data_IF_916806111809
#
_entry.id   IF_916806111809
#
_cell.length_a   1.000
_cell.length_b   1.000
_cell.length_c   1.000
_cell.angle_alpha   90.00
_cell.angle_beta   90.00
_cell.angle_gamma   90.00
#
_symmetry.space_group_name_H-M   'P 1'
#
loop_
_entity.id
_entity.type
_entity.pdbx_description
1 polymer ?
#
# COMPACT_ATOMS: atom_id res chain seq x y z
N UNK A 1 6.35 1.42 19.16
CA UNK A 1 5.72 0.28 18.21
C UNK A 1 4.25 0.20 18.66
N UNK A 2 4.54 -1.33 19.24
CA UNK A 2 2.68 -1.43 19.98
C UNK A 2 1.83 -0.40 20.54
N UNK A 3 2.03 0.32 21.01
CA UNK A 3 1.65 1.47 22.07
C UNK A 3 0.98 1.94 21.19
N UNK A 4 1.95 2.48 20.07
CA UNK A 4 1.43 3.41 19.04
C UNK A 4 0.45 2.94 18.03
N UNK A 5 0.44 1.48 17.80
CA UNK A 5 -0.27 0.79 16.95
C UNK A 5 -1.66 0.55 17.78
N UNK A 6 -1.56 0.68 19.07
CA UNK A 6 -2.77 0.25 19.78
C UNK A 6 -3.86 1.52 19.81
N UNK A 7 -2.88 2.54 20.11
CA UNK A 7 -3.49 4.02 19.58
C UNK A 7 -4.05 4.49 18.73
N UNK A 8 -3.59 3.94 17.39
CA UNK A 8 -3.84 4.06 16.38
C UNK A 8 -5.16 3.34 16.39
N UNK A 9 -5.38 2.11 16.17
CA UNK A 9 -6.64 1.32 16.22
C UNK A 9 -8.24 1.76 17.47
N UNK A 10 -7.70 2.46 18.86
CA UNK A 10 -8.49 3.04 19.28
C UNK A 10 -8.99 4.34 19.48
N UNK A 11 -8.11 5.17 18.14
CA UNK A 11 -8.40 6.65 17.79
C UNK A 11 -9.54 7.17 17.49
N UNK A 12 -10.22 5.96 16.12
CA UNK A 12 -11.22 6.55 15.16
C UNK A 12 -11.08 7.84 14.00
N UNK A 13 -9.48 8.07 14.15
CA UNK A 13 -9.25 8.98 13.84
C UNK A 13 -9.10 8.37 11.59
N UNK A 14 -9.44 9.80 10.69
CA UNK A 14 -9.53 9.23 9.80
C UNK A 14 -8.33 8.79 9.18
N UNK A 15 -8.40 8.33 8.28
CA UNK A 15 -7.71 6.85 7.27
C UNK A 15 -6.07 7.86 6.70
N UNK A 16 -5.04 7.60 6.59
CA UNK A 16 -3.80 7.21 5.98
C UNK A 16 -2.96 8.64 7.00
N UNK A 17 -3.09 9.10 7.81
CA UNK A 17 -2.49 10.04 8.84
C UNK A 17 -1.54 9.66 10.05
N UNK A 18 -2.45 8.53 10.43
CA UNK A 18 -1.40 8.26 11.89
C UNK A 18 -0.67 7.11 11.80
N UNK A 19 -0.78 5.77 11.13
CA UNK A 19 -0.55 4.78 11.70
C UNK A 19 -0.26 3.62 10.15
N UNK A 20 0.80 3.35 9.34
CA UNK A 20 1.29 2.40 8.35
C UNK A 20 1.23 1.16 9.12
N UNK A 21 0.28 -0.05 9.11
CA UNK A 21 0.40 -1.42 9.38
C UNK A 21 1.66 -1.85 9.39
N UNK A 22 2.12 -2.87 10.17
CA UNK A 22 3.39 -3.37 10.09
C UNK A 22 4.03 -4.05 9.06
N UNK A 23 3.20 -5.04 8.82
CA UNK A 23 2.97 -5.47 7.65
C UNK A 23 2.95 -5.07 6.34
N UNK A 24 2.63 -3.83 6.03
CA UNK A 24 2.86 -2.94 4.99
C UNK A 24 3.80 -2.35 4.66
N UNK A 25 4.10 -1.72 6.01
CA UNK A 25 5.53 -0.58 6.25
C UNK A 25 6.97 -1.94 6.01
N UNK A 26 6.63 -3.08 6.36
CA UNK A 26 7.68 -3.90 6.01
C UNK A 26 7.93 -4.25 4.69
N UNK A 27 6.64 -4.78 3.96
CA UNK A 27 6.44 -4.68 2.35
C UNK A 27 7.11 -3.84 1.69
N UNK A 28 6.77 -2.54 2.04
CA UNK A 28 7.70 -1.21 1.37
C UNK A 28 8.68 -1.14 1.66
N UNK A 29 9.05 -1.61 2.89
CA UNK A 29 11.15 -1.12 3.37
C UNK A 29 11.52 -1.88 2.53
N UNK A 30 11.13 -3.16 2.58
CA UNK A 30 11.97 -4.44 2.03
C UNK A 30 12.03 -4.35 0.30
N UNK A 31 10.97 -3.34 -0.41
CA UNK A 31 11.13 -3.21 -1.43
C UNK A 31 12.10 -2.01 -2.05
N UNK A 32 11.77 -1.27 -1.27
CA UNK A 32 12.60 0.00 -1.47
C UNK A 32 14.26 0.12 -1.28
N UNK A 33 14.51 -0.77 0.11
CA UNK A 33 16.07 -1.16 0.29
C UNK A 33 16.74 -2.20 -0.28
N UNK A 34 16.04 -2.51 -1.07
CA UNK A 34 16.74 -3.59 -2.03
C UNK A 34 17.71 -3.50 -2.84
N UNK A 35 18.61 -4.24 -2.78
CA UNK A 35 20.12 -4.05 -2.88
C UNK A 35 20.99 -2.63 -2.98
N UNK A 36 20.40 -2.17 -1.83
CA UNK A 36 21.39 -1.23 -0.77
C UNK A 36 21.24 -1.53 0.50
N UNK A 37 21.46 -3.03 0.86
CA UNK A 37 21.22 -3.01 2.39
C UNK A 37 22.41 -2.85 3.02
N UNK A 38 23.77 -2.98 2.37
CA UNK A 38 25.12 -2.28 3.08
C UNK A 38 25.00 -0.82 2.56
N UNK A 39 24.20 -0.15 2.29
CA UNK A 39 24.66 1.36 1.99
C UNK A 39 24.61 2.41 2.98
N UNK A 40 25.84 2.71 3.26
CA UNK A 40 26.60 3.75 4.27
C UNK A 40 25.74 5.25 3.60
N UNK A 41 25.20 5.51 4.94
CA UNK A 41 24.41 6.79 4.96
C UNK A 41 23.30 6.86 3.97
N UNK A 42 22.69 5.59 3.77
CA UNK A 42 21.48 5.71 3.33
C UNK A 42 20.23 6.24 3.97
N UNK A 43 19.70 6.90 2.65
CA UNK A 43 18.66 7.89 3.04
C UNK A 43 17.47 7.92 2.36
N UNK A 44 16.53 8.10 3.74
CA UNK A 44 15.47 7.66 3.42
C UNK A 44 14.06 8.86 3.83
N UNK A 45 13.04 9.17 3.23
CA UNK A 45 12.40 10.41 3.10
C UNK A 45 10.68 9.93 3.20
N UNK A 46 9.93 10.36 4.09
CA UNK A 46 8.86 10.31 4.19
C UNK A 46 7.88 11.86 4.46
N UNK A 47 7.35 12.16 3.47
CA UNK A 47 6.70 13.40 3.41
C UNK A 47 5.44 13.39 4.20
N UNK A 48 5.15 12.44 4.48
CA UNK A 48 3.69 12.15 5.52
C UNK A 48 3.88 11.24 6.39
N UNK A 49 4.83 11.75 7.32
CA UNK A 49 5.64 10.47 8.23
C UNK A 49 4.78 9.86 9.15
N UNK A 50 3.58 10.36 9.60
CA UNK A 50 2.25 10.25 10.72
C UNK A 50 3.64 10.14 12.13
N UNK A 51 3.83 8.74 12.35
CA UNK A 51 4.27 8.56 13.72
C UNK A 51 5.68 8.31 13.64
N UNK A 52 6.27 7.99 12.37
CA UNK A 52 7.47 7.63 11.65
C UNK A 52 7.65 6.54 11.77
N UNK A 53 6.55 5.47 12.10
CA UNK A 53 6.71 4.18 12.08
C UNK A 53 7.24 3.42 10.49
N UNK A 54 6.47 4.04 9.91
CA UNK A 54 7.36 3.71 8.49
C UNK A 54 8.30 3.84 8.10
N UNK A 55 9.35 5.12 8.53
CA UNK A 55 10.42 5.50 8.39
C UNK A 55 11.34 4.32 9.12
N UNK A 56 10.77 4.49 10.03
CA UNK A 56 11.74 3.30 11.45
C UNK A 56 12.26 1.48 10.41
N UNK A 57 11.27 1.39 9.70
CA UNK A 57 11.35 0.01 9.63
C UNK A 57 12.75 0.16 8.34
N UNK A 58 13.57 1.19 8.07
CA UNK A 58 14.73 0.69 7.59
C UNK A 58 15.46 0.34 8.29
N UNK A 59 15.59 0.64 9.93
CA UNK A 59 16.96 -0.08 11.00
C UNK A 59 16.51 -1.82 10.53
N UNK A 60 15.36 -2.26 10.32
CA UNK A 60 15.13 -3.83 10.27
C UNK A 60 15.76 -4.44 8.51
N UNK A 61 15.86 -3.78 8.05
CA UNK A 61 16.32 -4.45 6.79
C UNK A 61 17.60 -3.88 6.03
N UNK A 62 18.18 -2.79 6.77
CA UNK A 62 19.86 -2.48 6.25
C UNK A 62 20.77 -3.29 7.58
N UNK A 63 21.76 -3.53 7.07
CA UNK A 63 22.76 -4.32 7.92
C UNK A 63 23.13 -3.69 8.65
N UNK A 64 23.31 -4.40 10.01
CA UNK A 64 23.31 -4.05 11.20
C UNK A 64 25.21 -2.72 10.92
N UNK A 65 25.99 -3.38 10.66
CA UNK A 65 27.15 -2.24 9.96
C UNK A 65 26.65 -0.84 9.66
N UNK A 66 26.21 -0.45 9.02
CA UNK A 66 25.50 0.64 8.25
C UNK A 66 23.84 1.33 9.16
N UNK A 67 23.07 0.19 9.98
CA UNK A 67 21.57 1.20 10.67
C UNK A 67 21.96 2.22 11.93
N UNK A 68 23.27 2.69 12.07
CA UNK A 68 23.35 3.59 12.74
C UNK A 68 24.46 5.03 11.93
N UNK A 69 23.88 4.86 10.36
CA UNK A 69 24.64 5.87 9.43
C UNK A 69 23.18 6.31 8.41
N UNK A 70 22.13 5.28 8.81
CA UNK A 70 20.26 6.06 8.29
C UNK A 70 20.23 7.55 8.56
N UNK A 71 19.91 8.09 7.20
CA UNK A 71 19.76 9.41 7.26
C UNK A 71 18.15 10.02 7.12
N UNK A 72 17.18 10.02 8.29
CA UNK A 72 16.05 9.71 7.79
C UNK A 72 15.82 11.26 8.12
N UNK A 73 14.94 11.79 6.70
CA UNK A 73 13.63 12.84 6.26
C UNK A 73 12.56 12.68 6.67
N UNK A 74 11.81 13.42 7.12
CA UNK A 74 10.11 13.46 7.53
C UNK A 74 9.36 14.61 7.69
N UNK A 75 8.48 14.91 7.25
CA UNK A 75 7.12 15.46 7.56
C UNK A 75 6.08 15.57 7.74
N UNK A 76 5.83 16.06 8.92
CA UNK A 76 3.93 15.81 9.35
C UNK A 76 3.31 16.99 9.74
N UNK A 77 1.91 17.35 9.48
CA UNK A 77 1.63 18.46 9.66
C UNK A 77 0.75 18.66 10.47
N UNK A 78 0.64 17.42 11.34
CA UNK A 78 -0.25 17.39 12.79
C UNK A 78 0.91 17.97 14.04
N UNK A 79 1.20 18.77 15.06
CA UNK A 79 2.15 19.27 15.83
C UNK A 79 1.84 17.72 16.77
N UNK A 80 0.88 17.36 17.04
CA UNK A 80 1.34 16.36 18.13
C UNK A 80 1.76 15.19 17.90
N UNK A 81 1.54 14.97 16.19
CA UNK A 81 1.82 13.30 16.01
C UNK A 81 3.20 13.61 15.54
N UNK A 82 3.80 14.89 15.09
CA UNK A 82 4.96 15.56 14.85
C UNK A 82 5.92 14.87 16.15
N UNK A 83 5.25 15.42 17.08
CA UNK A 83 6.25 15.52 18.53
C UNK A 83 6.44 13.38 19.12
N UNK A 84 5.24 13.08 18.63
CA UNK A 84 5.07 11.61 18.48
C UNK A 84 6.20 11.45 17.84
N UNK A 85 5.92 11.20 16.68
CA UNK A 85 7.38 10.65 15.53
C UNK A 85 8.59 10.80 16.17
N UNK A 86 9.50 12.26 16.59
CA UNK A 86 10.53 12.24 17.11
C UNK A 86 10.47 11.48 18.69
N UNK A 87 9.50 11.53 19.48
CA UNK A 87 9.98 10.28 20.68
C UNK A 87 10.05 9.09 20.52
N UNK A 88 9.08 8.24 18.89
CA UNK A 88 9.54 7.08 18.43
C UNK A 88 11.13 7.04 18.21
N UNK A 89 11.19 7.90 17.47
CA UNK A 89 12.76 8.23 16.95
C UNK A 89 13.57 7.38 18.14
N UNK A 90 13.54 8.78 19.33
CA UNK A 90 14.35 8.91 20.26
C UNK A 90 14.51 7.14 20.99
N UNK A 91 13.15 6.70 21.27
CA UNK A 91 13.10 5.70 21.90
C UNK A 91 13.27 4.40 21.23
N UNK A 92 13.91 4.25 19.74
CA UNK A 92 14.02 3.52 18.71
C UNK A 92 16.11 3.78 18.67
N UNK A 93 16.48 4.87 19.47
CA UNK A 93 17.87 5.00 19.80
C UNK A 93 17.90 5.90 18.22
N UNK A 94 17.58 6.57 17.55
CA UNK A 94 18.04 7.02 16.38
C UNK A 94 18.43 8.37 17.21
N UNK A 95 19.92 9.02 16.80
CA UNK A 95 20.61 9.90 17.10
C UNK A 95 19.85 11.43 16.03
N UNK A 96 19.89 12.57 16.99
CA UNK A 96 19.32 13.60 16.92
C UNK A 96 19.65 14.28 15.09
N UNK A 97 21.18 13.96 15.38
CA UNK A 97 21.84 14.21 14.11
C UNK A 97 21.50 13.84 12.87
N UNK A 98 20.61 12.50 12.85
CA UNK A 98 19.84 11.58 11.66
C UNK A 98 18.51 12.29 11.71
N UNK A 99 17.98 12.86 12.61
CA UNK A 99 16.79 13.06 12.29
C UNK A 99 16.30 14.78 12.14
N UNK A 100 15.90 14.43 10.95
CA UNK A 100 15.60 15.81 9.49
C UNK A 100 13.98 15.52 9.79
N UNK A 101 13.37 16.46 10.42
CA UNK A 101 12.28 16.14 10.79
C UNK A 101 11.66 17.44 10.31
N UNK A 102 10.62 18.18 10.08
CA UNK A 102 9.79 19.33 9.62
C UNK A 102 8.60 19.05 10.36
N UNK A 103 7.93 19.89 11.07
CA UNK A 103 6.07 20.03 11.05
C UNK A 103 5.92 21.16 9.96
N UNK A 104 5.06 20.68 9.46
CA UNK A 104 4.32 21.60 8.25
C UNK A 104 3.77 20.54 7.15
N UNK A 105 3.22 21.59 6.27
CA UNK A 105 1.81 21.38 5.16
C UNK A 105 3.11 20.92 4.02
N UNK A 106 3.01 19.38 3.49
CA UNK A 106 4.00 18.92 2.61
C UNK A 106 3.69 19.48 1.17
N UNK A 107 2.24 19.85 1.11
CA UNK A 107 1.69 20.18 -0.60
C UNK A 107 1.54 21.86 -0.33
N UNK A 108 1.49 22.29 0.89
CA UNK A 108 1.48 23.61 0.95
C UNK A 108 2.53 24.51 0.69
N UNK A 109 3.92 23.73 1.37
CA UNK A 109 5.04 24.19 0.67
C UNK A 109 6.41 23.04 1.06
N UNK A 110 6.92 23.43 -0.35
CA UNK A 110 8.24 21.99 -0.40
C UNK A 110 8.93 22.71 0.53
N UNK A 111 9.56 21.24 0.97
CA UNK A 111 10.35 21.10 1.84
C UNK A 111 11.22 18.88 1.76
N UNK A 112 12.11 19.16 1.52
CA UNK A 112 13.56 20.03 2.11
C UNK A 112 14.29 20.86 0.74
N UNK A 113 14.15 22.13 0.48
CA UNK A 113 14.66 22.84 -0.29
C UNK A 113 16.16 23.45 -0.26
N UNK A 114 16.53 22.98 0.83
CA UNK A 114 18.40 23.17 0.75
C UNK A 114 18.98 21.53 0.67
N UNK A 115 19.85 21.39 0.29
CA UNK A 115 20.78 19.97 -0.55
C UNK A 115 21.11 19.51 0.82
N UNK A 116 20.48 18.07 0.90
CA UNK A 116 20.08 17.37 0.12
C UNK A 116 18.55 17.30 -0.39
N UNK A 117 18.23 17.34 -1.00
CA UNK A 117 16.76 17.38 -1.41
C UNK A 117 16.55 16.16 -2.49
N UNK A 118 16.86 15.00 -2.95
CA UNK A 118 16.78 13.64 -3.19
C UNK A 118 17.34 12.79 -2.29
N UNK A 119 16.43 11.78 -2.04
CA UNK A 119 16.83 10.46 -1.06
C UNK A 119 16.84 9.34 -2.15
N UNK A 120 17.66 8.35 -1.35
CA UNK A 120 17.82 6.76 -1.56
C UNK A 120 16.29 5.79 -2.24
N UNK A 121 15.75 6.26 -0.95
CA UNK A 121 13.90 6.24 -1.04
C UNK A 121 13.22 7.12 -0.52
N UNK A 122 11.76 6.89 -1.00
CA UNK A 122 10.73 7.31 -0.52
C UNK A 122 9.75 6.65 0.15
N UNK A 123 8.98 6.78 1.20
CA UNK A 123 7.94 5.88 1.70
C UNK A 123 6.96 6.73 2.20
N UNK A 124 6.04 6.32 1.58
CA UNK A 124 4.53 7.26 2.17
C UNK A 124 3.13 6.68 2.41
N UNK A 125 2.38 6.84 3.53
CA UNK A 125 1.08 6.33 3.76
C UNK A 125 0.79 7.93 3.11
N UNK A 126 0.39 8.66 2.53
CA UNK A 126 -0.18 9.74 2.66
C UNK A 126 -2.03 9.94 3.11
N UNK A 127 -2.64 11.10 3.55
CA UNK A 127 -3.96 10.81 3.92
C UNK A 127 -4.70 10.71 2.68
N UNK A 128 -5.72 9.84 2.33
CA UNK A 128 -6.75 9.10 1.30
C UNK A 128 -7.30 10.40 1.07
N UNK A 129 -7.67 10.65 -0.06
CA UNK A 129 -8.58 11.54 -1.09
C UNK A 129 -8.48 12.58 -0.30
N UNK A 130 -7.98 13.19 0.53
CA UNK A 130 -7.76 15.00 1.07
C UNK A 130 -8.37 15.78 0.21
N UNK A 131 -9.06 16.66 0.93
CA UNK A 131 -9.11 17.98 0.00
C UNK A 131 -7.66 18.69 -0.04
N UNK A 132 -6.98 19.68 -0.82
CA UNK A 132 -6.63 20.36 -1.03
C UNK A 132 -6.61 21.54 -1.59
N UNK A 133 -5.57 22.65 -1.73
CA UNK A 133 -5.88 23.75 -2.48
C UNK A 133 -5.63 23.85 -3.91
N UNK A 134 -4.52 22.68 -4.51
CA UNK A 134 -5.22 22.42 -6.75
C UNK A 134 -4.82 24.19 -7.14
N UNK A 135 -4.21 24.85 -6.48
CA UNK A 135 -4.24 26.24 -6.96
C UNK A 135 -3.51 26.36 -8.89
N UNK A 136 -4.10 26.74 -9.35
CA UNK A 136 -3.65 27.21 -10.95
C UNK A 136 -2.00 27.45 -10.51
N UNK A 137 -1.59 27.50 -9.87
CA UNK A 137 -0.19 28.28 -9.60
C UNK A 137 0.62 27.03 -9.11
N UNK A 138 0.75 25.76 -9.18
CA UNK A 138 1.49 24.59 -8.57
C UNK A 138 1.63 24.24 -10.06
N UNK A 139 0.80 24.76 -11.50
CA UNK A 139 1.24 24.40 -12.43
C UNK A 139 2.59 24.71 -12.89
N UNK A 140 3.51 26.03 -12.32
CA UNK A 140 4.69 26.19 -12.59
C UNK A 140 5.69 25.68 -11.50
N UNK A 141 5.44 25.03 -10.31
CA UNK A 141 6.27 24.71 -9.53
C UNK A 141 6.83 22.98 -9.92
N UNK A 142 7.74 23.02 -9.86
CA UNK A 142 8.36 21.66 -10.81
C UNK A 142 7.89 19.99 -10.58
N UNK A 143 7.57 20.23 -9.59
CA UNK A 143 7.01 19.19 -8.88
C UNK A 143 5.62 18.82 -9.79
N UNK A 144 4.57 19.59 -10.22
CA UNK A 144 3.49 18.96 -11.29
C UNK A 144 3.82 19.67 -12.46
N UNK A 145 4.31 20.75 -12.72
CA UNK A 145 4.49 21.34 -14.18
C UNK A 145 4.91 20.18 -15.14
N UNK A 146 5.46 18.63 -15.23
CA UNK A 146 5.87 17.99 -16.28
C UNK A 146 4.72 17.10 -16.24
N UNK A 147 3.47 16.78 -15.36
CA UNK A 147 2.29 15.99 -15.91
C UNK A 147 0.57 16.84 -16.49
N UNK A 148 1.44 18.56 -16.37
CA UNK A 148 0.14 19.41 -17.81
C UNK A 148 -0.82 19.09 -16.63
N UNK A 149 -1.43 18.78 -16.19
CA UNK A 149 -2.55 18.71 -14.86
C UNK A 149 -2.07 18.34 -13.63
N UNK A 150 -2.82 19.51 -12.65
CA UNK A 150 -2.75 19.07 -11.07
C UNK A 150 -4.05 17.96 -10.82
N UNK A 151 -3.35 17.16 -8.95
CA UNK A 151 -4.63 16.07 -9.00
C UNK A 151 -6.07 17.32 -8.65
N UNK A 152 -7.14 16.67 -8.42
CA UNK A 152 -8.21 17.04 -8.48
C UNK A 152 -8.47 17.49 -6.99
N UNK A 153 -8.60 18.89 -6.86
CA UNK A 153 -9.37 19.90 -5.25
C UNK A 153 -9.33 19.05 -3.96
N UNK A 154 -10.54 17.99 -4.84
CA UNK A 154 -11.22 16.93 -3.72
C UNK A 154 -10.30 15.42 -3.46
N UNK A 155 -9.24 15.61 -4.19
CA UNK A 155 -8.69 13.87 -4.12
C UNK A 155 -6.58 14.69 -4.58
N UNK A 156 -5.98 14.55 -3.43
CA UNK A 156 -4.37 15.10 -3.11
C UNK A 156 -4.02 13.82 -3.66
N UNK A 157 -4.35 12.59 -3.81
CA UNK A 157 -3.65 11.39 -3.95
C UNK A 157 -2.28 11.63 -4.92
N UNK A 158 -2.75 11.91 -5.81
CA UNK A 158 -1.54 11.82 -7.05
C UNK A 158 -0.26 13.39 -6.59
N UNK A 159 -1.03 14.54 -5.96
CA UNK A 159 0.01 15.56 -6.03
C UNK A 159 1.02 14.91 -4.62
N UNK A 160 0.40 14.41 -3.48
CA UNK A 160 1.88 13.55 -2.30
C UNK A 160 2.35 12.42 -3.39
N UNK A 161 1.71 11.44 -4.58
CA UNK A 161 2.69 10.64 -5.11
C UNK A 161 3.63 11.83 -6.18
N UNK A 162 3.79 12.67 -6.63
CA UNK A 162 4.26 13.20 -7.84
C UNK A 162 5.25 14.07 -7.03
N UNK A 163 5.03 14.84 -5.19
CA UNK A 163 5.93 15.29 -4.37
C UNK A 163 6.75 14.83 -3.97
N UNK A 164 6.65 12.71 -3.12
CA UNK A 164 7.65 12.14 -3.09
C UNK A 164 8.37 11.74 -4.41
N UNK A 165 7.58 11.42 -5.39
CA UNK A 165 8.33 11.06 -6.46
C UNK A 165 9.91 12.35 -7.03
N UNK A 166 9.24 13.43 -7.10
CA UNK A 166 10.17 14.36 -7.32
C UNK A 166 11.61 14.52 -6.31
N UNK A 167 11.24 14.02 -4.94
CA UNK A 167 12.08 13.72 -4.31
C UNK A 167 13.18 12.64 -4.75
N UNK A 168 13.14 11.59 -5.44
CA UNK A 168 13.67 10.38 -5.36
C UNK A 168 14.49 10.68 -5.88
N UNK A 169 16.01 10.20 -5.60
CA UNK A 169 17.08 9.95 -6.92
C UNK A 169 16.84 9.10 -8.31
N UNK A 170 17.96 9.66 -8.86
CA UNK A 170 17.41 8.80 -10.16
C UNK A 170 17.89 7.39 -9.65
N UNK A 171 18.78 6.81 -9.22
CA UNK A 171 18.77 5.43 -9.12
C UNK A 171 17.85 5.17 -7.47
N UNK A 172 17.30 5.52 -7.10
CA UNK A 172 16.31 5.41 -5.94
C UNK A 172 14.90 4.37 -6.03
N UNK A 173 14.31 4.00 -5.42
CA UNK A 173 13.24 3.34 -5.04
C UNK A 173 11.83 4.16 -4.36
N UNK A 174 10.76 4.41 -5.23
CA UNK A 174 10.14 4.79 -4.03
C UNK A 174 8.50 3.97 -4.01
N UNK A 175 8.13 3.75 -2.78
CA UNK A 175 6.96 2.94 -2.08
C UNK A 175 5.56 3.53 -1.82
N UNK A 176 4.50 3.73 -2.49
CA UNK A 176 3.47 4.96 -1.76
C UNK A 176 2.41 3.35 -1.51
N UNK A 177 1.20 3.73 -0.04
CA UNK A 177 -0.04 3.23 0.01
C UNK A 177 -0.85 4.13 -0.36
N UNK A 178 -1.82 3.49 -1.29
CA UNK A 178 -3.26 4.59 -2.13
C UNK A 178 -4.13 3.72 -2.47
N UNK A 179 -5.28 4.51 -2.05
CA UNK A 179 -6.56 4.05 -2.11
C UNK A 179 -6.72 3.44 -4.04
N UNK A 180 -7.35 2.24 -4.36
CA UNK A 180 -7.49 1.68 -5.61
C UNK A 180 -7.96 3.16 -7.15
N UNK A 181 -8.46 4.15 -6.72
CA UNK A 181 -8.68 4.83 -7.88
C UNK A 181 -7.62 5.78 -8.45
N UNK A 182 -7.05 5.65 -8.19
CA UNK A 182 -5.35 6.74 -8.51
C UNK A 182 -5.28 5.56 -9.86
N UNK A 183 -5.75 4.16 -9.50
CA UNK A 183 -5.19 3.41 -10.86
C UNK A 183 -6.21 3.40 -11.81
N UNK A 184 -7.03 4.21 -12.07
CA UNK A 184 -8.16 4.10 -13.17
C UNK A 184 -8.96 4.95 -13.17
N UNK A 185 -8.90 6.08 -12.42
CA UNK A 185 -10.01 7.28 -12.38
C UNK A 185 -9.42 8.29 -13.49
N UNK A 186 -9.98 9.00 -14.18
CA UNK A 186 -9.88 9.46 -15.53
C UNK A 186 -9.72 11.13 -15.41
N UNK A 187 -9.84 11.93 -16.46
CA UNK A 187 -9.34 12.96 -16.20
C UNK A 187 -8.74 13.28 -16.11
N UNK A 188 -8.29 14.75 -15.10
CA UNK A 188 -6.47 15.08 -14.37
C UNK A 188 -5.48 14.12 -14.37
N UNK A 189 -6.06 12.90 -13.54
CA UNK A 189 -5.65 11.97 -12.81
C UNK A 189 -5.02 10.41 -14.09
N UNK A 190 -6.05 10.40 -14.68
CA UNK A 190 -5.63 9.56 -16.14
C UNK A 190 -4.45 10.59 -16.81
N UNK A 191 -4.37 12.17 -17.36
CA UNK A 191 -3.17 12.27 -17.91
C UNK A 191 -2.34 12.42 -16.56
N UNK A 192 -2.30 12.62 -15.59
CA UNK A 192 -0.55 12.59 -14.92
C UNK A 192 -0.66 11.13 -14.63
N UNK A 193 -1.20 9.74 -14.89
CA UNK A 193 -1.06 8.25 -14.90
C UNK A 193 -0.58 8.32 -15.70
N UNK A 194 -0.93 8.63 -17.26
CA UNK A 194 -0.35 8.39 -18.40
C UNK A 194 1.13 9.02 -18.99
N UNK A 195 1.20 9.94 -17.71
CA UNK A 195 2.73 10.83 -18.25
C UNK A 195 3.70 9.95 -17.27
N UNK A 196 3.31 9.41 -16.28
CA UNK A 196 4.13 8.68 -15.27
C UNK A 196 4.32 6.90 -16.21
N UNK A 197 3.60 6.75 -16.39
CA UNK A 197 3.61 5.46 -17.39
C UNK A 197 4.58 5.78 -18.95
N UNK A 198 4.43 6.50 -19.96
CA UNK A 198 4.95 6.87 -20.84
C UNK A 198 6.63 7.29 -20.52
N UNK A 199 7.08 7.56 -19.08
CA UNK A 199 7.99 7.97 -18.25
C UNK A 199 8.94 6.73 -17.98
N UNK A 200 8.02 5.46 -18.13
CA UNK A 200 8.15 4.45 -17.21
C UNK A 200 8.20 4.18 -16.44
N UNK A 201 8.12 5.73 -15.00
CA UNK A 201 8.16 5.86 -13.68
C UNK A 201 7.25 4.98 -12.25
N UNK A 202 6.30 4.09 -13.21
CA UNK A 202 5.88 3.27 -12.25
C UNK A 202 6.58 1.67 -12.55
N UNK A 203 6.29 1.34 -11.45
CA UNK A 203 7.50 0.04 -11.50
C UNK A 203 6.76 -1.35 -11.17
N UNK A 204 5.82 -0.80 -10.65
CA UNK A 204 4.91 -2.00 -9.92
C UNK A 204 3.40 -1.47 -9.16
N UNK A 205 2.98 -2.14 -9.51
CA UNK A 205 1.49 -1.92 -8.64
C UNK A 205 1.03 -3.36 -8.00
N UNK A 206 1.14 -3.29 -6.43
CA UNK A 206 0.42 -4.07 -5.57
C UNK A 206 -0.81 -3.85 -5.01
N UNK A 207 -1.60 -5.06 -5.09
CA UNK A 207 -2.97 -4.87 -4.40
C UNK A 207 -3.05 -5.54 -3.18
N UNK A 208 -3.29 -4.53 -2.37
CA UNK A 208 -3.13 -5.09 -0.46
C UNK A 208 -4.67 -5.54 -0.41
N UNK A 209 -4.60 -6.73 0.48
CA UNK A 209 -5.92 -7.40 1.19
C UNK A 209 -6.89 -6.30 1.62
N UNK A 210 -8.05 -6.47 1.85
CA UNK A 210 -9.10 -5.08 1.88
C UNK A 210 -9.08 -5.48 4.06
N UNK A 211 -9.32 -4.51 4.62
CA UNK A 211 -9.40 -4.70 6.10
C UNK A 211 -8.10 -4.80 6.61
N UNK A 212 -7.18 -4.04 6.28
CA UNK A 212 -5.71 -4.31 6.48
C UNK A 212 -5.40 -2.68 7.58
N UNK A 213 -6.39 -1.95 7.09
CA UNK A 213 -5.84 -0.36 7.85
C UNK A 213 -7.22 -0.39 8.53
N UNK A 214 -6.62 -0.12 10.14
CA UNK A 214 -7.44 0.24 11.16
C UNK A 214 -8.65 1.19 10.89
N UNK A 215 -8.29 2.03 10.07
CA UNK A 215 -9.28 3.86 9.36
C UNK A 215 -9.78 3.21 8.20
N UNK A 216 -9.82 2.55 7.58
CA UNK A 216 -10.86 1.98 6.62
C UNK A 216 -10.75 0.08 6.30
N UNK A 217 -11.91 -0.35 5.61
CA UNK A 217 -12.07 -1.57 5.13
C UNK A 217 -12.34 -1.58 3.66
N UNK A 218 -11.83 -0.76 3.10
CA UNK A 218 -11.54 -0.53 1.70
C UNK A 218 -9.97 -1.26 1.35
N UNK A 219 -10.20 -1.93 0.05
CA UNK A 219 -8.61 -2.10 -0.50
C UNK A 219 -7.47 -1.03 -0.73
N UNK A 220 -6.16 -1.53 -0.95
CA UNK A 220 -5.51 -0.51 -0.99
C UNK A 220 -4.39 -0.90 -2.08
N UNK A 221 -3.89 -0.13 -2.22
CA UNK A 221 -2.82 -0.51 -3.47
C UNK A 221 -1.39 0.16 -3.06
N UNK A 222 -0.14 -0.48 -3.14
CA UNK A 222 1.21 0.07 -2.88
C UNK A 222 1.70 0.37 -4.36
N UNK A 223 1.96 1.22 -4.60
CA UNK A 223 2.66 1.84 -6.08
C UNK A 223 4.04 2.12 -5.76
N UNK A 224 5.00 1.21 -6.87
CA UNK A 224 6.18 1.38 -6.50
C UNK A 224 6.79 2.19 -7.65
N UNK A 225 7.85 3.28 -7.49
CA UNK A 225 8.25 4.04 -8.14
C UNK A 225 9.38 4.08 -8.49
N UNK A 226 10.28 3.78 -10.16
CA UNK A 226 11.78 4.21 -9.99
C UNK A 226 11.56 5.47 -11.28
N UNK A 227 13.19 5.87 -11.44
CA UNK A 227 13.66 6.94 -11.99
C UNK A 227 14.26 6.18 -13.14
N UNK A 228 14.54 6.87 -14.01
CA UNK A 228 15.30 6.10 -15.40
C UNK A 228 15.64 4.78 -15.32
N UNK A 229 14.10 4.18 -15.58
CA UNK A 229 14.50 2.75 -16.31
C UNK A 229 14.33 2.62 -17.86
N UNK A 230 14.95 1.81 -18.33
CA UNK A 230 15.38 1.36 -20.04
C UNK A 230 13.99 0.69 -20.42
N UNK A 231 13.28 0.41 -19.64
CA UNK A 231 11.64 -0.75 -19.98
C UNK A 231 10.51 0.32 -19.17
N UNK A 232 9.11 -0.03 -19.69
CA UNK A 232 8.20 1.07 -19.39
C UNK A 232 7.26 -0.12 -19.05
N UNK A 233 7.60 -1.56 -18.47
CA UNK A 233 6.86 -2.13 -18.26
C UNK A 233 6.08 -2.17 -17.01
N UNK A 234 5.02 -2.86 -16.42
CA UNK A 234 4.26 -2.70 -15.28
C UNK A 234 4.54 -3.63 -14.63
N UNK A 235 4.81 -4.27 -13.50
CA UNK A 235 4.12 -5.55 -12.96
C UNK A 235 3.21 -5.23 -11.65
N UNK A 236 2.29 -6.13 -12.17
CA UNK A 236 0.96 -6.22 -10.91
C UNK A 236 1.02 -7.50 -9.86
N UNK A 237 0.80 -7.38 -8.45
CA UNK A 237 0.83 -8.09 -8.08
C UNK A 237 -0.28 -8.00 -7.22
N UNK A 238 -1.85 -9.32 -7.55
CA UNK A 238 -2.69 -9.27 -6.50
C UNK A 238 -2.85 -9.93 -5.42
N UNK A 239 -2.40 -9.38 -4.38
CA UNK A 239 -1.78 -10.29 -3.32
C UNK A 239 -3.15 -9.77 -2.42
N UNK A 240 -4.06 -9.46 -2.78
CA UNK A 240 -5.56 -9.46 -2.31
C UNK A 240 -6.23 -10.48 -1.45
N UNK A 241 -5.86 -11.45 -1.74
CA UNK A 241 -5.84 -12.97 -1.08
C UNK A 241 -4.88 -13.47 -0.05
N UNK A 242 -3.64 -12.49 0.39
CA UNK A 242 -2.55 -12.83 1.07
C UNK A 242 -2.58 -12.18 2.52
N UNK A 243 -3.79 -13.00 3.49
CA UNK A 243 -4.20 -12.21 4.77
C UNK A 243 -4.40 -13.61 5.23
N UNK A 244 -4.53 -13.28 6.81
CA UNK A 244 -4.95 -14.02 7.82
C UNK A 244 -6.63 -13.17 8.26
N UNK A 245 -7.98 -14.04 8.31
CA UNK A 245 -9.05 -13.53 8.51
C UNK A 245 -8.33 -12.85 10.05
N UNK A 246 -8.37 -11.31 10.61
CA UNK A 246 -8.53 -11.56 11.84
C UNK A 246 -10.21 -11.16 12.29
N UNK A 247 -10.01 -11.04 13.86
CA UNK A 247 -11.43 -10.60 14.67
C UNK A 247 -12.00 -9.59 13.91
N UNK A 248 -10.92 -7.97 13.79
CA UNK A 248 -11.03 -7.04 13.74
C UNK A 248 -10.61 -6.43 12.15
N UNK A 249 -9.54 -6.61 12.02
CA UNK A 249 -8.83 -6.77 10.89
C UNK A 249 -7.94 -7.58 10.31
N UNK A 250 -7.49 -7.59 8.89
CA UNK A 250 -7.02 -8.85 8.16
C UNK A 250 -5.85 -8.85 8.79
N UNK A 251 -5.06 -9.67 8.87
CA UNK A 251 -3.46 -9.50 9.10
C UNK A 251 -2.59 -10.71 8.31
N UNK A 252 -1.51 -9.78 7.60
CA UNK A 252 -0.33 -10.14 6.58
C UNK A 252 0.42 -10.87 7.50
N UNK A 253 0.72 -12.57 7.22
CA UNK A 253 1.96 -13.44 8.14
C UNK A 253 3.31 -12.82 7.53
N UNK A 254 4.84 -13.22 7.62
CA UNK A 254 5.57 -13.38 7.46
C UNK A 254 5.84 -13.84 5.85
N UNK A 255 5.18 -15.26 5.27
CA UNK A 255 4.70 -15.70 4.75
C UNK A 255 4.44 -14.98 3.26
N UNK A 256 3.17 -14.24 3.39
CA UNK A 256 2.28 -13.58 2.62
C UNK A 256 3.53 -12.70 2.12
N UNK A 257 3.82 -11.47 3.04
CA UNK A 257 4.93 -10.52 3.10
C UNK A 257 6.24 -11.27 1.69
N UNK A 258 6.63 -12.40 2.16
CA UNK A 258 7.73 -12.76 1.37
C UNK A 258 7.61 -13.40 0.14
N UNK A 259 6.32 -14.21 -0.22
CA UNK A 259 5.73 -14.69 -1.19
C UNK A 259 5.69 -13.07 -2.34
N UNK A 260 4.75 -12.29 -1.67
CA UNK A 260 4.89 -10.75 -2.66
C UNK A 260 6.27 -10.17 -3.00
N UNK A 261 7.38 -10.06 -2.12
CA UNK A 261 8.76 -9.58 -2.34
C UNK A 261 9.64 -10.47 -3.10
N UNK A 262 9.17 -11.95 -2.85
CA UNK A 262 9.57 -12.69 -3.82
C UNK A 262 9.44 -12.33 -5.51
N UNK A 263 7.94 -12.43 -5.52
CA UNK A 263 6.98 -11.90 -7.14
C UNK A 263 8.23 -10.75 -7.65
N UNK A 264 7.60 -9.51 -6.63
CA UNK A 264 8.53 -8.80 -7.17
C UNK A 264 9.88 -8.77 -7.86
N UNK A 265 11.26 -9.31 -6.87
CA UNK A 265 11.73 -9.43 -7.48
C UNK A 265 12.15 -10.22 -8.56
N UNK A 266 11.47 -11.15 -8.95
CA UNK A 266 11.50 -11.86 -9.86
C UNK A 266 10.66 -11.75 -11.23
N UNK A 267 9.87 -10.68 -11.13
CA UNK A 267 8.98 -10.13 -12.19
C UNK A 267 8.71 -11.11 -13.52
N UNK A 268 8.09 -12.24 -12.76
CA UNK A 268 7.37 -13.41 -13.86
C UNK A 268 6.18 -13.45 -13.56
N UNK A 269 5.45 -14.08 -14.57
CA UNK A 269 3.81 -13.89 -14.16
C UNK A 269 3.65 -14.99 -13.44
N UNK A 270 2.67 -15.01 -12.84
CA UNK A 270 2.37 -16.27 -11.82
C UNK A 270 1.10 -16.34 -12.00
N UNK A 271 0.09 -17.38 -12.22
CA UNK A 271 -1.09 -17.65 -12.64
C UNK A 271 -1.84 -17.19 -11.20
N UNK A 272 -2.90 -16.43 -11.66
CA UNK A 272 -4.07 -15.94 -10.40
C UNK A 272 -3.18 -14.77 -9.77
N UNK A 273 -1.96 -14.48 -9.82
CA UNK A 273 -1.06 -13.32 -8.56
C UNK A 273 0.05 -12.78 -9.35
N UNK A 274 0.52 -13.01 -10.44
CA UNK A 274 1.19 -12.16 -11.00
C UNK A 274 1.39 -11.86 -12.69
N UNK A 275 1.22 -10.50 -13.18
CA UNK A 275 1.61 -10.38 -14.35
C UNK A 275 2.75 -9.38 -14.54
N UNK A 276 3.61 -9.57 -15.74
CA UNK A 276 4.59 -8.65 -15.97
C UNK A 276 3.61 -7.72 -17.41
N UNK A 277 2.71 -6.39 -17.24
CA UNK A 277 2.31 -6.06 -18.54
C UNK A 277 3.33 -5.40 -19.53
N UNK A 278 3.28 -4.89 -20.55
CA UNK A 278 4.15 -4.83 -21.37
C UNK A 278 3.61 -3.28 -21.58
N UNK A 279 4.46 -2.27 -21.87
CA UNK A 279 3.79 -0.88 -21.96
C UNK A 279 2.65 -0.89 -23.36
N UNK A 280 2.68 -1.55 -24.15
CA UNK A 280 2.35 -2.26 -25.92
C UNK A 280 0.37 -2.27 -24.82
N UNK A 281 0.78 -3.22 -24.10
CA UNK A 281 -0.52 -3.75 -23.24
C UNK A 281 -1.02 -2.79 -22.39
N UNK A 282 -0.12 -1.81 -21.80
CA UNK A 282 -1.18 -0.60 -21.02
C UNK A 282 -1.97 0.37 -21.26
N UNK A 283 -1.27 0.12 -22.84
CA UNK A 283 -1.56 1.48 -23.74
C UNK A 283 -2.80 1.26 -24.57
N UNK A 284 -3.32 -0.31 -24.52
CA UNK A 284 -4.13 -0.69 -24.73
C UNK A 284 -5.53 -0.87 -24.22
N UNK A 285 -5.02 -1.10 -22.43
CA UNK A 285 -5.85 -0.85 -21.50
C UNK A 285 -5.78 0.61 -21.61
N UNK A 286 -5.93 1.61 -22.68
CA UNK A 286 -6.06 3.36 -22.30
C UNK A 286 -5.44 3.82 -20.73
N UNK A 287 -4.02 3.40 -20.78
CA UNK A 287 -3.29 3.25 -19.48
C UNK A 287 -4.24 3.34 -17.90
N UNK A 288 -5.23 2.37 -18.06
CA UNK A 288 -6.15 1.77 -16.90
C UNK A 288 -5.43 1.18 -15.79
N UNK A 289 -4.67 1.17 -15.24
CA UNK A 289 -4.10 0.01 -14.07
C UNK A 289 -4.87 -0.72 -13.13
N UNK A 290 -6.06 -1.04 -13.28
CA UNK A 290 -7.14 -1.81 -12.75
C UNK A 290 -6.12 -3.11 -12.51
N UNK A 291 -6.28 -3.53 -11.65
CA UNK A 291 -5.26 -4.84 -11.87
C UNK A 291 -6.15 -5.89 -12.03
N UNK A 292 -7.51 -5.99 -12.09
CA UNK A 292 -8.33 -7.12 -12.56
C UNK A 292 -7.99 -7.17 -14.14
N UNK A 293 -6.81 -5.85 -14.58
CA UNK A 293 -7.61 -6.14 -16.10
C UNK A 293 -5.80 -6.85 -16.45
N UNK A 294 -5.16 -7.34 -15.44
CA UNK A 294 -4.19 -7.63 -15.65
C UNK A 294 -4.02 -8.74 -15.13
N UNK A 295 -4.07 -9.08 -13.74
CA UNK A 295 -4.47 -10.60 -13.17
C UNK A 295 -5.70 -11.14 -13.06
N UNK A 296 -5.74 -11.82 -13.60
CA UNK A 296 -7.10 -12.73 -13.70
C UNK A 296 -7.04 -13.79 -12.24
N UNK A 297 -7.81 -13.61 -11.54
CA UNK A 297 -8.13 -14.26 -10.15
C UNK A 297 -9.36 -14.51 -10.02
N UNK A 298 -10.16 -14.82 -11.26
CA UNK A 298 -11.24 -15.39 -11.15
C UNK A 298 -11.00 -17.47 -11.09
N UNK A 299 -11.64 -17.65 -9.90
CA UNK A 299 -11.73 -19.10 -10.08
C UNK A 299 -13.15 -19.57 -11.15
N UNK A 300 -12.97 -20.43 -11.74
CA UNK A 300 -14.65 -21.11 -11.88
C UNK A 300 -15.03 -22.13 -10.97
N UNK A 301 -16.28 -21.51 -10.68
CA UNK A 301 -16.91 -22.80 -9.51
C UNK A 301 -17.09 -23.54 -10.15
N UNK A 302 -16.79 -24.59 -9.03
CA UNK A 302 -16.81 -26.15 -9.68
C UNK A 302 -18.51 -26.37 -10.05
N UNK A 303 -18.52 -26.86 -10.70
CA UNK A 303 -20.18 -27.54 -11.38
C UNK A 303 -20.84 -27.94 -10.49
N UNK A 304 -21.80 -27.43 -9.75
CA UNK A 304 -22.52 -28.47 -8.83
C UNK A 304 -23.09 -30.04 -9.65
N UNK A 305 -22.88 -30.86 -9.14
CA UNK A 305 -23.74 -31.74 -9.77
C UNK A 305 -24.18 -32.04 -9.22
N UNK A 306 -25.57 -31.60 -10.10
CA UNK A 306 -27.47 -31.48 -9.39
C UNK A 306 -28.05 -33.06 -8.98
N UNK A 307 -27.05 -33.88 -10.07
CA UNK A 307 -27.76 -35.17 -9.87
C UNK A 307 -27.53 -35.79 -8.44
N UNK A 308 -25.88 -35.69 -7.84
CA UNK A 308 -25.13 -35.59 -6.66
C UNK A 308 -26.05 -34.98 -5.67
N UNK A 309 -26.36 -33.27 -6.08
CA UNK A 309 -27.33 -32.93 -4.43
C UNK A 309 -28.51 -33.61 -4.39
N UNK A 310 -29.22 -33.42 -5.56
CA UNK A 310 -30.44 -34.55 -5.75
C UNK A 310 -30.40 -35.33 -4.36
N UNK A 311 -29.54 -36.62 -5.05
CA UNK A 311 -29.37 -37.44 -4.37
C UNK A 311 -29.22 -37.62 -2.43
N UNK A 312 -28.23 -36.55 -2.51
CA UNK A 312 -27.74 -36.36 -0.93
C UNK A 312 -29.12 -35.54 -0.60
N UNK A 313 -29.86 -34.54 -1.16
CA UNK A 313 -31.11 -33.89 -0.61
C UNK A 313 -32.30 -35.17 -0.25
N UNK A 314 -32.44 -36.62 -1.36
CA UNK A 314 -33.10 -37.61 -1.28
C UNK A 314 -32.67 -38.17 0.58
N UNK A 315 -31.59 -38.37 0.27
CA UNK A 315 -31.18 -38.96 2.10
C UNK A 315 -31.44 -38.46 3.26
N UNK A 316 -31.13 -37.08 3.07
CA UNK A 316 -31.49 -36.26 4.25
C UNK A 316 -32.86 -35.93 4.84
N UNK A 317 -33.90 -36.25 3.16
CA UNK A 317 -35.11 -36.05 4.11
C UNK A 317 -35.41 -37.30 4.03
N UNK A 318 -34.99 -38.66 4.39
CA UNK A 318 -35.21 -40.03 5.02
C UNK A 318 -34.57 -39.64 6.18
N UNK A 319 -33.74 -39.36 6.32
CA UNK A 319 -32.90 -39.20 7.35
C UNK A 319 -33.86 -38.23 8.58
N UNK A 320 -34.48 -37.06 8.01
CA UNK A 320 -35.36 -36.34 8.94
C UNK A 320 -36.81 -37.10 9.02
N UNK A 321 -37.45 -37.67 8.12
CA UNK A 321 -38.54 -39.10 8.20
C UNK A 321 -38.13 -39.44 9.33
N UNK A 322 -36.91 -40.14 9.61
CA UNK A 322 -36.85 -41.18 10.29
C UNK A 322 -36.65 -40.58 11.77
N UNK A 323 -36.29 -39.40 12.14
CA UNK A 323 -35.90 -38.56 13.12
C UNK A 323 -37.09 -38.29 13.44
N UNK A 324 -38.52 -37.74 12.75
CA UNK A 324 -39.42 -36.96 13.09
C UNK A 324 -40.16 -38.47 13.92
N UNK A 325 -40.29 -39.64 13.08
CA UNK A 325 -41.02 -40.78 13.31
C UNK A 325 -40.32 -41.22 14.92
N UNK A 326 -39.13 -41.37 15.57
CA UNK A 326 -38.44 -41.18 16.61
C UNK A 326 -38.89 -40.33 18.23
N UNK A 327 -39.04 -38.87 17.33
CA UNK A 327 -39.77 -38.01 18.33
C UNK A 327 -41.08 -37.87 18.32
N UNK A 328 -41.71 -38.47 17.41
CA UNK A 328 -43.41 -39.05 17.29
C UNK A 328 -43.01 -40.34 19.02
N UNK A 329 -42.50 -41.17 18.75
CA UNK A 329 -42.24 -42.26 19.59
C UNK A 329 -42.04 -41.59 21.00
N UNK A 330 -41.23 -40.67 21.14
CA UNK A 330 -40.72 -40.21 22.29
C UNK A 330 -41.80 -39.23 22.94
N UNK A 331 -42.53 -38.80 21.99
CA UNK A 331 -43.72 -37.94 22.53
C UNK A 331 -44.57 -38.46 23.02
N UNK A 332 -45.30 -39.82 22.23
CA UNK A 332 -45.86 -40.62 22.68
C UNK A 332 -45.83 -41.29 24.16
N UNK A 333 -44.63 -41.35 24.54
CA UNK A 333 -43.81 -42.23 26.02
C UNK A 333 -44.14 -40.91 26.99
N UNK A 334 -44.03 -39.59 26.42
CA UNK A 334 -44.06 -38.66 27.25
C UNK A 334 -45.39 -37.93 27.82
N UNK A 335 -46.48 -38.86 26.96
CA UNK A 335 -47.62 -38.29 27.25
C UNK A 335 -48.33 -36.81 25.97
N UNK A 336 -47.60 -36.42 25.03
CA UNK A 336 -48.00 -35.17 24.71
C UNK A 336 -48.62 -35.51 23.29
#
# INVERSE_FOLDING_TARGET
>A
EYLIGQFAAGSGKKAGEFYTPQAVSSLITRIVTSGKADKHGYSIYDPCMGSGSLLLQAKNYLEESVRNTIQFFGQERSHTTYNLARMNMILHHVPFTQQHFRNGDTLGADWPTEEPTSYDSVVMNPPYSQAWSGDKGFMSDQRFQPYEKLAPKGKADFAFLLHGFYHLKNDGTMGIVLPHGVLFRGAAEGVIRKHLLENGSIYAVIGMPANIFFSTGIPTCVVILKKNRDSRDVLFIDASKEFKAGKAQNVMEQEHIDKIVKAYHERKDVEKFAHLASFEEIQENDFNLNIPRYVDTFEEEELVDIAAVQERLKVHREEAAALDEQLAGFFKELGL
#
